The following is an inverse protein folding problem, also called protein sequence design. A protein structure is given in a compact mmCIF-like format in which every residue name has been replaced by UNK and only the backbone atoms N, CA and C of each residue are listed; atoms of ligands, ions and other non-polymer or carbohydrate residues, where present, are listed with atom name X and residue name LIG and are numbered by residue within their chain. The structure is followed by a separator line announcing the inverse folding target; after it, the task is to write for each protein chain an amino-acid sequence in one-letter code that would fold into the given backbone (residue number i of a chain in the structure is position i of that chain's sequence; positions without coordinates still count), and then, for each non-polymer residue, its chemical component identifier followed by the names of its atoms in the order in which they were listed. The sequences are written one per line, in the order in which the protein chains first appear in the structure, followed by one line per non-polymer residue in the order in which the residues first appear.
data_IF_097592124372
#
_entry.id   IF_097592124372
#
_cell.length_a   1.000
_cell.length_b   1.000
_cell.length_c   1.000
_cell.angle_alpha   90.00
_cell.angle_beta   90.00
_cell.angle_gamma   90.00
#
_symmetry.space_group_name_H-M   'P 1'
#
loop_
_entity.id
_entity.type
_entity.pdbx_description
1 polymer ?
#
# COMPACT_ATOMS: atom_id res chain seq x y z
N UNK A 1 -29.83 34.75 8.64
CA UNK A 1 -29.07 34.25 7.53
C UNK A 1 -27.96 34.46 7.23
N UNK A 2 -26.81 34.93 7.81
CA UNK A 2 -25.37 35.05 7.61
C UNK A 2 -25.06 34.21 8.32
N UNK A 3 -25.39 33.93 9.97
CA UNK A 3 -24.37 32.65 10.82
C UNK A 3 -25.12 31.64 10.28
N UNK A 4 -25.81 30.90 9.42
CA UNK A 4 -26.26 29.91 8.92
C UNK A 4 -25.19 29.78 7.68
N UNK A 5 -24.89 31.08 6.42
CA UNK A 5 -24.15 30.77 5.67
C UNK A 5 -22.73 30.26 6.48
N UNK A 6 -21.90 30.81 7.14
CA UNK A 6 -20.83 31.30 8.40
C UNK A 6 -20.33 29.66 8.53
N UNK A 7 -21.53 29.07 9.65
CA UNK A 7 -21.23 27.05 9.54
C UNK A 7 -21.33 26.32 8.44
N UNK A 8 -22.16 27.21 7.80
CA UNK A 8 -22.05 26.41 6.28
C UNK A 8 -20.80 25.91 5.77
N UNK A 9 -20.44 27.08 5.63
CA UNK A 9 -18.54 27.42 4.57
C UNK A 9 -17.77 26.93 5.40
N UNK A 10 -17.93 26.84 6.96
CA UNK A 10 -16.90 26.48 8.05
C UNK A 10 -16.92 24.77 7.80
N UNK A 11 -17.97 24.49 7.81
CA UNK A 11 -18.74 22.87 7.58
C UNK A 11 -17.90 22.30 6.28
N UNK A 12 -18.34 22.73 4.99
CA UNK A 12 -17.22 22.40 3.80
C UNK A 12 -16.54 22.75 3.89
N UNK A 13 -15.22 23.39 4.38
CA UNK A 13 -13.65 23.71 4.47
C UNK A 13 -13.74 22.65 4.96
N UNK A 14 -13.42 22.41 6.41
CA UNK A 14 -12.85 21.14 7.32
C UNK A 14 -13.08 19.53 6.59
N UNK A 15 -14.32 19.11 5.19
CA UNK A 15 -14.72 18.12 4.57
C UNK A 15 -13.92 18.17 3.15
N UNK A 16 -12.64 19.10 2.83
CA UNK A 16 -12.22 19.36 1.98
C UNK A 16 -10.67 18.86 2.48
N UNK A 17 -10.49 18.81 3.64
CA UNK A 17 -9.10 17.67 3.61
C UNK A 17 -9.05 15.90 3.64
N UNK A 18 -9.69 15.31 2.75
CA UNK A 18 -9.56 14.06 3.11
C UNK A 18 -8.40 14.36 2.03
N UNK A 19 -7.09 14.22 2.73
CA UNK A 19 -5.71 14.05 1.80
C UNK A 19 -5.90 12.65 1.80
N UNK A 20 -5.78 11.79 0.37
CA UNK A 20 -5.40 10.53 0.07
C UNK A 20 -4.48 9.85 1.19
N UNK A 21 -4.05 9.23 2.12
CA UNK A 21 -3.33 9.07 3.10
C UNK A 21 -2.35 7.87 3.01
N UNK A 22 -1.32 7.97 3.30
CA UNK A 22 0.09 7.14 2.71
C UNK A 22 -0.14 5.38 2.85
N UNK A 23 -0.25 4.46 2.21
CA UNK A 23 -0.74 3.39 2.48
C UNK A 23 -0.26 2.61 3.21
N UNK A 24 1.48 2.56 3.44
CA UNK A 24 2.34 2.62 4.32
C UNK A 24 1.92 3.28 5.71
N UNK A 25 1.21 3.89 6.19
CA UNK A 25 0.73 4.85 6.92
C UNK A 25 -0.19 3.86 7.92
N UNK A 26 -0.96 3.05 7.06
CA UNK A 26 -2.06 2.29 7.29
C UNK A 26 -1.67 1.94 8.67
N UNK A 27 -2.85 1.61 10.51
CA UNK A 27 -2.16 1.10 11.64
C UNK A 27 -2.14 -0.33 11.66
N UNK A 28 -1.68 -0.70 12.19
CA UNK A 28 -0.99 -2.41 12.35
C UNK A 28 -2.60 -2.91 13.44
N UNK A 29 -2.63 -3.52 13.64
CA UNK A 29 -4.19 -4.15 14.47
C UNK A 29 -3.66 -4.69 15.69
N UNK A 30 -4.05 -4.73 16.77
CA UNK A 30 -3.62 -4.83 18.19
C UNK A 30 -3.13 -5.84 18.81
N UNK A 31 -3.14 -7.03 17.80
CA UNK A 31 -2.66 -8.32 18.36
C UNK A 31 -1.49 -8.82 17.32
N UNK A 32 -0.68 -7.28 17.06
CA UNK A 32 0.65 -7.09 16.16
C UNK A 32 1.68 -8.20 17.59
N UNK A 33 2.31 -9.46 17.27
CA UNK A 33 2.73 -9.61 15.81
C UNK A 33 2.20 -10.84 15.55
N UNK A 34 0.85 -11.00 15.99
CA UNK A 34 0.20 -12.32 15.64
C UNK A 34 -0.43 -12.08 14.07
N UNK A 35 -1.27 -10.79 14.10
CA UNK A 35 -1.84 -10.04 12.46
C UNK A 35 -1.09 -9.09 12.63
N UNK A 36 -1.05 -8.83 11.21
CA UNK A 36 -0.24 -7.78 10.59
C UNK A 36 -0.89 -7.65 9.35
N UNK A 37 -0.75 -5.86 9.28
CA UNK A 37 -1.09 -6.12 7.63
C UNK A 37 0.08 -5.49 6.77
N UNK A 38 -0.28 -6.09 5.49
CA UNK A 38 0.82 -5.45 4.38
C UNK A 38 -0.02 -4.99 3.12
N UNK A 39 0.96 -4.22 2.22
CA UNK A 39 0.45 -4.01 1.31
C UNK A 39 0.63 -4.82 -0.09
N UNK A 40 0.17 -5.09 -1.05
CA UNK A 40 0.59 -5.86 -2.01
C UNK A 40 0.74 -5.24 -2.97
N UNK A 41 2.01 -4.97 -3.74
CA UNK A 41 2.33 -4.59 -4.85
C UNK A 41 2.47 -4.65 -6.03
N UNK A 42 3.58 -5.99 -6.10
CA UNK A 42 4.00 -6.98 -7.19
C UNK A 42 2.46 -8.53 -6.78
N UNK A 43 1.56 -8.14 -7.83
CA UNK A 43 0.62 -10.03 -7.52
C UNK A 43 1.73 -11.13 -8.44
N UNK A 44 1.18 -12.29 -7.88
CA UNK A 44 1.80 -13.36 -8.12
C UNK A 44 1.71 -13.37 -9.85
N UNK A 45 2.82 -13.44 -10.20
CA UNK A 45 3.19 -13.48 -11.43
C UNK A 45 3.64 -11.98 -12.52
N UNK A 46 3.51 -11.00 -12.00
CA UNK A 46 3.68 -9.65 -12.03
C UNK A 46 5.67 -10.27 -12.62
N UNK A 47 5.50 -9.09 -13.44
CA UNK A 47 7.25 -9.04 -14.50
C UNK A 47 7.51 -7.26 -14.07
N UNK A 48 6.58 -6.54 -14.00
CA UNK A 48 7.17 -5.09 -13.13
C UNK A 48 7.23 -5.12 -11.84
N UNK A 49 8.28 -4.57 -11.21
CA UNK A 49 8.83 -4.33 -10.07
C UNK A 49 7.81 -3.11 -9.72
N UNK A 50 6.83 -3.14 -9.27
CA UNK A 50 6.10 -2.00 -9.02
C UNK A 50 6.76 -1.90 -7.28
N UNK A 51 6.70 -0.41 -6.76
CA UNK A 51 6.74 0.21 -5.34
C UNK A 51 6.07 1.08 -5.21
N UNK A 52 5.81 1.02 -3.81
CA UNK A 52 5.01 2.31 -3.20
C UNK A 52 5.92 3.03 -2.54
N UNK A 53 5.74 4.47 -3.37
CA UNK A 53 6.45 5.71 -2.91
C UNK A 53 6.17 5.91 -1.36
N UNK A 54 7.45 5.84 -0.47
CA UNK A 54 7.47 6.34 0.83
C UNK A 54 6.62 7.76 1.24
N UNK A 55 6.54 8.62 0.47
CA UNK A 55 6.48 10.29 0.62
C UNK A 55 4.73 10.09 0.24
N UNK A 56 4.53 9.56 -1.17
CA UNK A 56 3.12 10.05 -1.87
C UNK A 56 1.94 9.37 -1.53
N UNK A 57 2.41 7.94 -1.17
CA UNK A 57 1.83 6.73 -1.24
C UNK A 57 1.29 6.13 -2.58
N UNK A 58 1.71 6.35 -3.76
CA UNK A 58 1.14 5.95 -5.03
C UNK A 58 2.23 4.59 -5.55
N UNK A 59 1.24 4.16 -5.84
CA UNK A 59 2.57 3.02 -6.57
C UNK A 59 3.03 3.53 -8.17
N UNK A 60 4.39 3.37 -8.01
CA UNK A 60 5.34 3.51 -8.91
C UNK A 60 6.00 1.94 -9.35
N UNK A 61 6.22 2.39 -11.08
CA UNK A 61 6.40 1.11 -11.69
C UNK A 61 8.24 1.48 -11.50
N UNK A 62 9.15 1.38 -10.58
CA UNK A 62 10.58 0.85 -10.85
C UNK A 62 11.29 0.35 -11.82
N UNK A 63 10.71 -0.75 -12.31
CA UNK A 63 11.54 -1.19 -13.74
C UNK A 63 10.91 -2.11 -14.31
N UNK A 64 10.89 -2.94 -15.11
CA UNK A 64 10.72 -4.10 -15.45
C UNK A 64 12.09 -5.03 -15.39
N UNK A 65 11.70 -6.30 -14.81
CA UNK A 65 12.42 -7.33 -15.00
C UNK A 65 13.98 -7.44 -15.85
N UNK A 66 15.07 -7.10 -15.63
CA UNK A 66 15.90 -7.87 -16.78
C UNK A 66 16.08 -9.02 -17.13
N UNK A 67 15.57 -10.17 -16.67
CA UNK A 67 15.26 -11.65 -17.10
C UNK A 67 13.63 -12.00 -17.25
N UNK A 68 13.71 -12.84 -17.82
CA UNK A 68 12.13 -12.93 -18.13
C UNK A 68 11.71 -14.09 -16.52
N UNK A 69 11.53 -13.97 -15.53
CA UNK A 69 11.59 -13.89 -14.71
C UNK A 69 9.83 -13.07 -13.63
N UNK A 70 9.12 -14.13 -12.96
CA UNK A 70 7.84 -13.11 -12.75
C UNK A 70 8.16 -13.83 -11.50
N UNK A 71 7.42 -13.07 -10.34
CA UNK A 71 7.90 -13.11 -9.37
C UNK A 71 6.49 -14.53 -8.62
N UNK A 72 7.09 -15.46 -7.70
CA UNK A 72 6.42 -16.38 -7.65
C UNK A 72 5.50 -16.28 -6.82
N UNK A 73 4.92 -15.38 -5.95
CA UNK A 73 4.08 -14.97 -4.90
C UNK A 73 3.92 -14.09 -4.57
N UNK A 74 2.81 -13.32 -3.76
CA UNK A 74 2.42 -12.28 -4.22
C UNK A 74 3.69 -11.20 -3.07
N UNK A 75 4.07 -9.96 -3.13
CA UNK A 75 4.86 -9.29 -2.69
C UNK A 75 4.45 -8.27 -2.38
N UNK A 76 5.38 -7.36 -0.86
CA UNK A 76 5.04 -6.17 -0.92
C UNK A 76 5.52 -5.65 0.66
N UNK A 77 4.92 -4.80 1.17
CA UNK A 77 5.66 -3.89 2.12
C UNK A 77 4.73 -3.94 3.38
N UNK A 78 4.84 -4.41 4.54
CA UNK A 78 4.40 -4.37 5.66
C UNK A 78 4.43 -2.58 6.32
N UNK A 79 3.23 -2.34 6.96
CA UNK A 79 2.81 -0.93 6.84
C UNK A 79 3.34 -0.54 8.24
N UNK A 80 3.73 0.66 8.76
CA UNK A 80 4.02 1.20 9.75
C UNK A 80 5.72 0.44 10.33
N UNK A 81 6.10 0.11 8.81
CA UNK A 81 7.32 -0.52 9.09
C UNK A 81 8.66 0.02 8.80
N UNK A 82 9.86 0.31 9.30
CA UNK A 82 10.96 0.73 8.75
C UNK A 82 12.30 -0.28 8.83
N UNK A 83 12.57 -0.98 7.83
CA UNK A 83 14.01 -1.50 7.44
C UNK A 83 15.21 -1.09 7.53
N UNK A 84 16.70 -1.75 7.71
CA UNK A 84 17.96 -1.32 8.08
C UNK A 84 18.24 -0.25 7.11
N UNK A 85 17.34 -0.49 5.22
CA UNK A 85 18.02 0.54 4.68
C UNK A 85 17.31 1.43 3.76
N UNK A 86 15.87 1.77 5.12
CA UNK A 86 15.10 3.29 5.33
C UNK A 86 13.79 2.70 4.17
N UNK A 87 13.58 1.72 4.10
CA UNK A 87 12.19 1.10 3.43
C UNK A 87 11.57 0.61 4.34
N UNK A 88 10.25 0.39 3.92
CA UNK A 88 9.33 -0.39 4.86
C UNK A 88 9.58 -1.74 4.81
N UNK A 89 9.72 -2.84 5.78
CA UNK A 89 9.88 -4.41 5.60
C UNK A 89 9.31 -5.18 4.85
N UNK A 90 9.84 -5.48 3.61
CA UNK A 90 9.97 -6.34 2.41
C UNK A 90 8.56 -7.70 3.17
N UNK A 91 7.36 -8.05 2.57
CA UNK A 91 6.69 -9.25 2.87
C UNK A 91 6.45 -10.09 1.93
N UNK A 92 6.26 -11.27 1.76
CA UNK A 92 6.06 -12.28 0.68
C UNK A 92 4.66 -12.91 1.22
N UNK A 93 3.88 -12.97 0.17
CA UNK A 93 2.35 -13.81 0.65
C UNK A 93 2.62 -15.13 0.35
N UNK A 94 2.81 -16.46 0.65
CA UNK A 94 2.42 -17.65 -0.18
C UNK A 94 1.15 -17.93 0.09
N UNK A 95 0.14 -18.18 -0.95
CA UNK A 95 -1.04 -18.93 -1.01
C UNK A 95 -1.07 -19.77 -0.82
N UNK A 96 -1.79 -20.30 0.02
CA UNK A 96 -2.46 -22.14 0.45
C UNK A 96 -2.23 -22.46 -0.65
N UNK A 97 -3.66 -22.02 -2.16
CA UNK A 97 -3.64 -22.37 -3.73
C UNK A 97 -2.77 -22.08 -4.55
N UNK A 98 -2.14 -22.36 -5.27
CA UNK A 98 -1.75 -22.31 -6.69
C UNK A 98 -3.08 -21.72 -7.46
N UNK A 99 -2.72 -20.62 -7.75
CA UNK A 99 -3.36 -19.67 -8.44
C UNK A 99 -3.56 -20.42 -10.08
N UNK A 100 -4.85 -20.51 -10.26
CA UNK A 100 -4.94 -21.27 -11.68
C UNK A 100 -4.00 -20.57 -12.71
N UNK A 101 -3.75 -21.41 -13.31
CA UNK A 101 -3.06 -20.84 -14.45
C UNK A 101 -4.38 -20.55 -15.47
N UNK A 102 -4.22 -19.48 -15.90
CA UNK A 102 -5.04 -18.73 -16.94
C UNK A 102 -4.93 -19.74 -18.47
N UNK A 103 -5.75 -20.65 -18.27
CA UNK A 103 -5.85 -21.70 -19.99
C UNK A 103 -5.66 -20.75 -21.00
#
# INVERSE_FOLDING_TARGET
MHLVKTILTAGLLLSAAAQAHNVLEFPQPENNPEEFYAVTEIPTGGIIKYETDAKTGFIVADRFQSMPVAYPANYGSLTQSLAGDGDPLDVVFIPARRWPRAR
#
